data_IF_038128190091
#
_entry.id   IF_038128190091
#
_cell.length_a   1.000
_cell.length_b   1.000
_cell.length_c   1.000
_cell.angle_alpha   90.00
_cell.angle_beta   90.00
_cell.angle_gamma   90.00
#
_symmetry.space_group_name_H-M   'P 1'
#
loop_
_entity.id
_entity.type
_entity.pdbx_description
1 polymer ?
#
# COMPACT_ATOMS: atom_id res chain seq x y z
N UNK A 1 13.49 -6.75 -3.07
CA UNK A 1 12.65 -8.23 -3.18
C UNK A 1 13.53 -8.89 -2.57
N UNK A 2 13.39 -9.78 -2.09
CA UNK A 2 14.56 -11.09 -1.39
C UNK A 2 13.50 -12.33 -1.76
N UNK A 3 14.00 -12.98 -2.72
CA UNK A 3 13.73 -14.66 -3.25
C UNK A 3 14.69 -15.73 -2.96
N UNK A 4 14.12 -16.15 -2.27
CA UNK A 4 14.89 -18.10 -1.96
C UNK A 4 14.04 -18.97 -2.72
N UNK A 5 15.18 -19.67 -3.97
CA UNK A 5 15.19 -21.04 -4.53
C UNK A 5 15.54 -21.61 -3.66
N UNK A 6 14.54 -22.53 -3.35
CA UNK A 6 14.31 -23.84 -2.61
C UNK A 6 15.42 -24.91 -3.39
N UNK A 7 15.85 -25.68 -2.31
CA UNK A 7 16.80 -26.74 -2.59
C UNK A 7 16.18 -28.16 -3.51
N UNK A 8 15.03 -28.04 -3.81
CA UNK A 8 14.59 -29.25 -5.06
C UNK A 8 13.37 -28.34 -4.72
N UNK A 9 12.70 -27.77 -5.66
CA UNK A 9 11.27 -27.04 -6.13
C UNK A 9 10.66 -28.43 -6.95
N UNK A 10 10.86 -29.80 -6.39
CA UNK A 10 9.70 -30.97 -6.98
C UNK A 10 8.41 -30.81 -6.28
N UNK A 11 7.44 -30.04 -7.70
CA UNK A 11 6.46 -29.41 -7.84
C UNK A 11 5.79 -30.67 -8.39
N UNK A 12 5.23 -32.05 -7.43
CA UNK A 12 4.14 -33.14 -7.91
C UNK A 12 3.03 -32.70 -8.20
N UNK A 13 3.07 -31.87 -9.39
CA UNK A 13 1.94 -32.09 -10.34
C UNK A 13 1.89 -33.09 -10.63
N UNK A 14 1.18 -34.42 -10.13
CA UNK A 14 0.48 -35.56 -10.97
C UNK A 14 -0.44 -35.18 -12.48
N UNK A 15 0.22 -34.92 -13.36
CA UNK A 15 -0.62 -35.12 -14.86
C UNK A 15 0.43 -35.62 -15.08
N UNK A 16 0.00 -36.89 -16.11
CA UNK A 16 1.12 -37.20 -17.37
C UNK A 16 0.57 -36.83 -18.34
N UNK A 17 2.07 -36.04 -18.71
CA UNK A 17 2.23 -35.58 -19.98
C UNK A 17 3.92 -36.70 -20.67
N UNK A 18 3.67 -36.48 -22.13
CA UNK A 18 5.40 -37.04 -21.82
C UNK A 18 6.16 -36.28 -22.09
N UNK A 19 7.03 -37.25 -21.49
CA UNK A 19 8.67 -36.91 -21.14
C UNK A 19 8.97 -35.26 -22.34
N UNK A 20 8.87 -34.35 -22.34
CA UNK A 20 9.96 -33.55 -23.14
C UNK A 20 11.35 -33.48 -21.96
N UNK A 21 12.26 -34.00 -21.95
CA UNK A 21 13.72 -34.38 -21.57
C UNK A 21 13.15 -33.07 -20.64
N UNK A 22 13.78 -33.18 -19.30
CA UNK A 22 13.67 -32.12 -18.41
C UNK A 22 15.29 -31.67 -18.32
N UNK A 23 15.69 -30.62 -18.94
CA UNK A 23 16.60 -29.93 -18.66
C UNK A 23 17.51 -29.87 -17.37
N UNK A 24 18.41 -30.96 -17.16
CA UNK A 24 18.75 -30.93 -16.00
C UNK A 24 19.81 -29.73 -15.40
N UNK A 25 19.32 -29.05 -14.42
CA UNK A 25 20.19 -28.20 -14.15
C UNK A 25 21.71 -28.25 -13.53
N UNK A 26 22.65 -27.33 -14.00
CA UNK A 26 24.07 -27.48 -13.75
C UNK A 26 24.43 -27.33 -12.50
N UNK A 27 23.58 -26.16 -11.54
CA UNK A 27 24.11 -25.49 -10.26
C UNK A 27 23.20 -25.97 -9.34
N UNK A 28 24.10 -26.93 -8.79
CA UNK A 28 24.18 -27.75 -8.04
C UNK A 28 24.65 -27.61 -6.44
N UNK A 29 23.59 -26.85 -5.12
CA UNK A 29 23.89 -26.43 -4.37
C UNK A 29 23.10 -25.88 -3.43
N UNK A 30 23.39 -25.34 -2.13
CA UNK A 30 22.06 -24.74 -1.34
C UNK A 30 20.87 -23.78 -1.58
N UNK A 31 20.33 -23.51 -0.75
CA UNK A 31 19.42 -22.77 -1.45
C UNK A 31 19.74 -20.99 -1.22
N UNK A 32 19.53 -20.40 -2.63
CA UNK A 32 20.03 -19.51 -2.98
C UNK A 32 19.15 -17.98 -2.56
N UNK A 33 19.60 -17.36 -2.39
CA UNK A 33 19.15 -15.73 -2.12
C UNK A 33 19.35 -14.71 -3.53
N UNK A 34 18.22 -14.56 -3.96
CA UNK A 34 18.09 -12.96 -4.70
C UNK A 34 17.92 -11.89 -4.43
N UNK A 35 18.24 -10.81 -4.39
CA UNK A 35 17.83 -9.79 -4.13
C UNK A 35 18.26 -8.60 -5.30
N UNK A 36 16.77 -8.37 -5.86
CA UNK A 36 16.58 -6.79 -6.89
C UNK A 36 15.73 -5.80 -6.48
N UNK A 37 15.64 -4.63 -6.76
CA UNK A 37 14.83 -4.00 -6.70
C UNK A 37 13.79 -3.68 -8.32
N UNK A 38 12.99 -2.97 -8.27
CA UNK A 38 11.75 -2.69 -9.02
C UNK A 38 11.22 -3.85 -9.16
N UNK A 39 10.44 -4.37 -10.29
CA UNK A 39 9.29 -4.96 -10.77
C UNK A 39 9.92 -6.60 -10.85
N UNK A 40 9.24 -7.83 -10.38
CA UNK A 40 9.47 -8.80 -10.52
C UNK A 40 8.80 -9.62 -12.03
N UNK A 41 9.59 -9.22 -12.98
CA UNK A 41 9.78 -9.37 -14.48
C UNK A 41 10.97 -10.40 -14.85
N UNK A 42 11.09 -10.82 -16.25
CA UNK A 42 11.95 -12.17 -16.87
C UNK A 42 13.51 -10.97 -16.75
N UNK A 43 13.52 -10.14 -16.80
CA UNK A 43 14.88 -9.23 -17.15
C UNK A 43 15.51 -8.89 -15.96
N UNK A 44 14.87 -8.25 -14.73
CA UNK A 44 15.14 -7.69 -13.34
C UNK A 44 15.95 -9.21 -12.50
N UNK A 45 14.86 -10.84 -12.86
CA UNK A 45 15.59 -11.71 -12.25
C UNK A 45 16.16 -12.26 -13.20
N UNK A 46 16.29 -12.48 -14.45
CA UNK A 46 17.71 -12.66 -15.00
C UNK A 46 19.00 -11.97 -14.52
N UNK A 47 18.80 -10.43 -14.71
CA UNK A 47 20.13 -9.62 -14.14
C UNK A 47 20.45 -10.28 -12.61
N UNK A 48 19.82 -10.24 -11.75
CA UNK A 48 20.12 -10.88 -10.29
C UNK A 48 20.34 -12.50 -10.29
N UNK A 49 19.87 -12.94 -10.82
CA UNK A 49 20.13 -14.49 -11.04
C UNK A 49 21.37 -14.64 -12.22
N UNK A 50 22.21 -13.53 -12.63
CA UNK A 50 23.69 -13.48 -13.45
C UNK A 50 24.68 -13.51 -12.91
N UNK A 51 24.15 -13.10 -10.87
CA UNK A 51 25.23 -12.96 -10.61
C UNK A 51 25.84 -14.34 -9.81
N UNK A 52 24.72 -14.94 -9.53
CA UNK A 52 24.33 -17.06 -9.25
C UNK A 52 25.55 -17.32 -10.78
N UNK A 53 24.78 -17.48 -12.00
CA UNK A 53 25.08 -18.49 -12.79
C UNK A 53 26.88 -17.87 -13.53
N UNK A 54 26.77 -16.66 -13.17
CA UNK A 54 28.62 -16.42 -13.43
C UNK A 54 29.55 -17.22 -12.08
N UNK A 55 28.98 -17.51 -10.98
CA UNK A 55 29.90 -18.09 -9.71
C UNK A 55 30.55 -19.31 -9.87
N UNK A 56 31.72 -19.34 -10.30
CA UNK A 56 32.19 -20.52 -10.57
C UNK A 56 32.37 -21.69 -9.20
N UNK A 57 32.11 -21.10 -8.15
CA UNK A 57 31.93 -22.09 -6.85
C UNK A 57 30.27 -22.91 -6.86
N UNK A 58 29.66 -22.41 -7.47
CA UNK A 58 27.95 -22.78 -8.08
C UNK A 58 28.04 -23.08 -9.30
N UNK A 59 28.61 -22.75 -10.48
CA UNK A 59 28.48 -23.37 -11.98
C UNK A 59 29.55 -24.54 -12.14
N UNK A 60 29.47 -25.71 -12.02
CA UNK A 60 30.48 -26.24 -12.60
C UNK A 60 31.30 -25.99 -13.82
N UNK A 61 32.99 -26.17 -14.03
CA UNK A 61 33.41 -26.34 -15.02
C UNK A 61 33.14 -27.47 -16.21
N UNK A 62 32.11 -27.51 -17.07
CA UNK A 62 31.51 -27.85 -17.95
C UNK A 62 29.98 -27.50 -17.81
N UNK A 63 29.29 -26.93 -17.35
CA UNK A 63 27.87 -26.76 -17.63
C UNK A 63 27.68 -25.87 -18.93
N UNK A 64 27.32 -26.37 -20.23
CA UNK A 64 26.68 -25.73 -21.69
C UNK A 64 25.27 -24.86 -21.42
N UNK A 65 24.34 -24.79 -20.65
CA UNK A 65 23.35 -24.15 -20.58
C UNK A 65 23.45 -22.94 -20.53
N UNK A 66 22.52 -22.10 -21.37
CA UNK A 66 22.56 -20.89 -20.92
C UNK A 66 22.16 -20.14 -19.32
N UNK A 67 21.83 -19.19 -20.00
CA UNK A 67 21.49 -18.56 -18.05
C UNK A 67 19.93 -18.98 -18.22
N UNK A 68 19.53 -18.39 -19.61
CA UNK A 68 17.68 -18.55 -18.86
C UNK A 68 17.72 -20.42 -18.81
N UNK A 69 18.25 -20.92 -20.00
CA UNK A 69 17.87 -22.89 -19.91
C UNK A 69 18.53 -22.80 -18.18
N UNK A 70 19.29 -22.76 -17.91
CA UNK A 70 19.63 -22.83 -16.39
C UNK A 70 18.26 -22.42 -15.55
N UNK A 71 18.35 -21.51 -15.40
CA UNK A 71 17.21 -20.82 -14.68
C UNK A 71 15.54 -21.43 -15.30
N UNK A 72 15.55 -21.78 -15.98
CA UNK A 72 14.21 -22.79 -16.38
C UNK A 72 14.20 -24.10 -15.88
N UNK A 73 15.56 -24.29 -15.63
CA UNK A 73 15.52 -26.08 -15.19
C UNK A 73 15.65 -25.63 -13.80
N UNK A 74 16.50 -24.63 -13.39
CA UNK A 74 16.37 -24.36 -11.39
C UNK A 74 14.71 -24.08 -11.22
N UNK A 75 14.02 -23.51 -11.88
CA UNK A 75 12.57 -23.31 -11.59
C UNK A 75 11.48 -24.36 -12.12
N UNK A 76 12.53 -25.51 -12.28
CA UNK A 76 11.22 -26.64 -13.01
C UNK A 76 10.25 -26.29 -14.37
N UNK A 77 10.77 -25.45 -15.20
CA UNK A 77 10.50 -24.98 -16.40
C UNK A 77 11.11 -25.38 -17.76
N UNK A 78 10.43 -24.86 -18.93
CA UNK A 78 11.56 -25.14 -20.18
C UNK A 78 11.34 -23.36 -20.27
N UNK A 79 12.49 -22.89 -20.88
CA UNK A 79 12.50 -21.23 -21.63
C UNK A 79 11.57 -20.96 -22.26
N UNK A 80 10.34 -21.71 -22.45
CA UNK A 80 9.13 -21.14 -23.21
C UNK A 80 8.09 -20.47 -22.34
N UNK A 81 8.33 -21.49 -21.11
CA UNK A 81 7.56 -21.37 -20.09
C UNK A 81 7.92 -21.07 -18.62
N UNK A 82 9.04 -20.16 -18.99
CA UNK A 82 10.40 -19.34 -17.84
C UNK A 82 9.68 -18.23 -17.26
N UNK A 83 8.95 -17.76 -18.05
CA UNK A 83 8.05 -16.07 -17.26
C UNK A 83 7.08 -16.52 -16.66
N UNK A 84 6.29 -17.77 -16.94
CA UNK A 84 5.49 -17.76 -15.52
C UNK A 84 5.78 -18.49 -14.46
N UNK A 85 7.19 -19.30 -14.75
CA UNK A 85 7.44 -19.66 -13.88
C UNK A 85 8.54 -18.24 -12.68
N UNK A 86 9.25 -17.87 -13.20
CA UNK A 86 9.51 -16.31 -12.41
C UNK A 86 8.35 -15.58 -11.42
N UNK A 87 7.20 -15.26 -12.27
CA UNK A 87 5.66 -15.00 -11.83
C UNK A 87 5.72 -16.03 -10.31
N UNK A 88 5.23 -16.69 -10.87
CA UNK A 88 4.74 -18.15 -9.51
C UNK A 88 6.21 -17.81 -8.66
N UNK A 89 7.43 -17.93 -8.89
CA UNK A 89 8.11 -17.69 -7.80
C UNK A 89 7.98 -16.54 -7.22
N UNK A 90 8.65 -15.35 -7.78
CA UNK A 90 8.36 -13.72 -7.42
C UNK A 90 7.21 -14.07 -6.20
N UNK A 91 5.72 -14.12 -6.95
CA UNK A 91 4.46 -14.83 -5.82
C UNK A 91 4.45 -15.23 -5.11
N UNK A 92 5.18 -16.50 -5.07
CA UNK A 92 5.68 -17.18 -3.83
C UNK A 92 6.15 -16.69 -2.71
N UNK A 93 7.76 -15.57 -3.47
CA UNK A 93 8.15 -15.08 -2.09
C UNK A 93 7.58 -13.63 -1.88
N UNK A 94 6.48 -13.23 -2.20
CA UNK A 94 5.94 -12.36 -1.98
C UNK A 94 4.73 -12.49 -1.00
N UNK A 95 4.01 -13.59 -0.82
CA UNK A 95 3.05 -14.21 -0.49
C UNK A 95 4.13 -15.00 1.08
N UNK A 96 5.44 -15.02 1.28
CA UNK A 96 5.90 -15.58 2.52
C UNK A 96 6.39 -14.38 3.02
N UNK A 97 6.18 -13.30 2.56
CA UNK A 97 6.59 -11.89 3.51
C UNK A 97 5.83 -11.69 4.90
N UNK A 98 6.18 -11.52 5.75
CA UNK A 98 5.28 -11.11 7.20
C UNK A 98 4.99 -9.50 6.61
N UNK A 99 3.23 -9.78 6.66
CA UNK A 99 2.52 -8.33 6.82
C UNK A 99 2.03 -8.22 8.14
N UNK A 100 1.70 -6.48 8.09
CA UNK A 100 1.39 -6.10 8.91
C UNK A 100 -0.21 -5.34 8.73
N UNK A 101 -1.38 -5.35 9.47
CA UNK A 101 -2.62 -4.41 9.31
C UNK A 101 -2.17 -3.06 10.16
N UNK A 102 -3.04 -2.39 9.56
CA UNK A 102 -3.75 -1.03 10.12
C UNK A 102 -3.84 -0.69 11.72
N UNK A 103 -4.54 -1.48 11.83
CA UNK A 103 -5.09 -1.46 13.43
C UNK A 103 -3.97 -2.19 14.01
N UNK A 104 -2.27 -2.77 13.82
CA UNK A 104 -1.56 -2.99 14.87
C UNK A 104 -0.53 -1.88 14.96
N UNK A 105 -1.10 -0.66 14.05
CA UNK A 105 0.10 0.44 14.77
C UNK A 105 -0.98 1.42 14.86
N UNK A 106 -1.92 1.76 15.14
CA UNK A 106 -3.07 2.76 15.88
C UNK A 106 -2.83 2.50 16.64
N UNK A 107 -2.74 1.42 17.86
CA UNK A 107 -2.85 1.16 19.15
C UNK A 107 -4.38 1.83 19.87
N UNK A 108 -5.38 2.34 18.63
CA UNK A 108 -6.69 2.50 19.56
C UNK A 108 -7.70 1.53 19.10
N UNK A 109 -7.23 0.28 18.73
CA UNK A 109 -8.48 -0.46 18.27
C UNK A 109 -9.63 -0.47 17.12
N UNK A 110 -9.72 -1.64 16.87
CA UNK A 110 -10.39 -1.52 15.18
C UNK A 110 -11.63 -0.55 15.14
N UNK A 111 -12.17 -0.12 16.28
CA UNK A 111 -13.23 0.77 15.71
C UNK A 111 -13.10 2.17 15.99
N UNK A 112 -11.61 2.50 16.50
CA UNK A 112 -11.19 3.55 16.20
C UNK A 112 -11.00 4.31 14.55
N UNK A 113 -10.49 2.91 14.70
CA UNK A 113 -9.56 2.81 12.45
C UNK A 113 -10.75 3.27 12.01
N UNK A 114 -11.74 2.29 12.03
CA UNK A 114 -12.67 2.43 11.10
C UNK A 114 -13.89 3.67 11.44
N UNK A 115 -13.57 4.18 12.44
CA UNK A 115 -14.45 5.80 12.99
C UNK A 115 -13.84 6.49 12.36
N UNK A 116 -12.21 6.99 12.05
CA UNK A 116 -11.33 7.64 11.26
C UNK A 116 -11.43 7.33 10.17
N UNK A 117 -11.34 6.24 9.27
CA UNK A 117 -11.54 6.92 8.18
C UNK A 117 -12.92 6.67 7.75
N UNK A 118 -13.83 6.96 8.47
CA UNK A 118 -14.91 7.08 8.05
C UNK A 118 -15.21 8.97 8.18
N UNK A 119 -14.34 9.28 8.55
CA UNK A 119 -14.15 11.12 9.23
C UNK A 119 -14.32 11.78 10.65
N UNK A 120 -14.87 10.62 10.91
CA UNK A 120 -15.27 10.87 12.49
C UNK A 120 -13.75 10.79 13.58
N UNK A 121 -13.69 10.38 14.49
CA UNK A 121 -12.62 10.77 15.69
C UNK A 121 -12.06 12.09 16.20
N UNK A 122 -11.90 12.26 16.87
CA UNK A 122 -10.85 13.74 17.77
C UNK A 122 -10.07 13.75 16.70
N UNK A 123 -9.25 12.20 16.07
CA UNK A 123 -8.20 12.52 14.95
C UNK A 123 -8.72 14.06 13.74
N UNK A 124 -10.11 13.76 13.36
CA UNK A 124 -10.61 14.67 12.32
C UNK A 124 -11.42 15.68 12.62
N UNK A 125 -11.97 15.60 13.66
CA UNK A 125 -12.82 16.52 14.01
C UNK A 125 -12.26 17.71 14.77
N UNK A 126 -11.41 17.09 16.10
CA UNK A 126 -10.79 18.44 17.33
C UNK A 126 -9.36 19.37 16.99
N UNK A 127 -9.53 20.39 17.36
CA UNK A 127 -8.14 21.14 17.12
C UNK A 127 -7.31 21.31 18.56
N UNK A 128 -6.15 21.70 18.92
CA UNK A 128 -5.57 22.42 20.02
C UNK A 128 -6.74 23.76 20.69
N UNK A 129 -6.89 23.23 21.78
CA UNK A 129 -7.75 24.12 22.29
C UNK A 129 -7.12 24.37 24.09
N UNK A 130 -7.48 26.03 24.22
CA UNK A 130 -7.20 26.49 25.84
C UNK A 130 -8.86 26.59 26.54
N UNK A 131 -9.64 26.09 25.72
CA UNK A 131 -11.25 26.06 26.28
C UNK A 131 -11.65 25.05 26.73
N UNK A 132 -12.60 25.11 27.80
CA UNK A 132 -13.00 23.39 28.33
C UNK A 132 -12.74 22.44 27.12
N UNK A 133 -12.50 21.17 27.94
CA UNK A 133 -12.02 20.76 29.15
C UNK A 133 -10.63 21.07 29.69
N UNK A 134 -9.76 22.17 28.84
CA UNK A 134 -8.45 22.76 29.52
C UNK A 134 -8.62 24.01 30.99
N UNK A 135 -7.55 23.97 31.55
CA UNK A 135 -7.79 25.01 32.49
C UNK A 135 -7.39 26.29 31.94
N UNK A 136 -7.28 26.85 30.87
CA UNK A 136 -7.02 28.04 30.22
C UNK A 136 -5.39 28.21 30.15
N UNK A 137 -4.36 27.20 30.71
CA UNK A 137 -2.81 26.99 30.26
C UNK A 137 -2.52 25.97 29.49
N UNK A 138 -3.33 24.64 29.32
CA UNK A 138 -2.59 23.14 29.27
C UNK A 138 -3.07 22.97 28.18
N UNK A 139 -3.28 22.47 26.80
CA UNK A 139 -4.24 22.50 25.98
C UNK A 139 -5.02 21.14 26.04
N UNK A 140 -6.29 21.35 26.18
CA UNK A 140 -6.78 19.59 26.31
C UNK A 140 -6.20 18.50 25.38
N UNK A 141 -6.21 19.34 24.20
CA UNK A 141 -5.89 18.41 23.01
C UNK A 141 -4.50 19.03 22.31
N UNK A 142 -3.71 17.57 22.01
CA UNK A 142 -2.11 18.46 21.35
C UNK A 142 -2.26 17.49 19.92
N UNK A 143 -2.38 17.97 19.27
CA UNK A 143 -2.99 17.33 17.56
C UNK A 143 -1.65 16.50 17.42
N UNK A 144 -0.37 17.10 17.52
CA UNK A 144 0.94 16.34 17.22
C UNK A 144 0.99 14.75 17.93
N UNK A 145 1.08 15.29 19.48
CA UNK A 145 0.42 14.19 20.47
C UNK A 145 -0.17 13.00 20.67
N UNK A 146 -1.60 13.25 19.91
CA UNK A 146 -2.82 12.72 19.56
C UNK A 146 -3.00 12.19 19.09
N UNK A 147 -2.10 12.09 17.67
CA UNK A 147 -1.89 11.50 16.86
C UNK A 147 -0.21 10.87 15.94
N UNK A 148 0.15 11.00 17.11
CA UNK A 148 1.79 10.30 16.95
C UNK A 148 2.02 9.06 16.73
N UNK A 149 0.99 8.45 16.29
CA UNK A 149 0.92 7.00 15.96
C UNK A 149 1.02 6.63 14.30
N UNK A 150 0.58 8.32 14.01
CA UNK A 150 0.87 8.13 12.21
C UNK A 150 2.36 8.46 11.97
N UNK A 151 3.17 8.81 13.06
CA UNK A 151 4.21 8.78 12.50
C UNK A 151 4.97 7.22 12.61
N UNK A 152 4.19 6.30 13.22
CA UNK A 152 4.97 4.90 13.32
C UNK A 152 4.40 4.70 12.79
N UNK A 153 3.07 4.67 11.95
CA UNK A 153 2.64 4.24 10.30
C UNK A 153 3.98 4.18 9.31
N UNK A 154 4.26 5.67 9.50
CA UNK A 154 5.46 6.52 8.65
C UNK A 154 6.33 5.25 8.88
N UNK A 155 6.89 5.13 9.63
CA UNK A 155 7.97 4.15 9.80
C UNK A 155 8.26 2.68 9.74
N UNK A 156 7.23 1.81 9.90
CA UNK A 156 6.43 0.83 9.60
C UNK A 156 6.49 0.74 8.15
N UNK A 157 6.07 1.54 7.50
CA UNK A 157 5.06 1.74 5.77
C UNK A 157 6.76 2.18 5.50
N UNK A 158 7.51 1.92 5.58
CA UNK A 158 9.05 2.10 5.04
C UNK A 158 9.62 0.89 4.83
N UNK A 159 9.35 -0.46 6.18
CA UNK A 159 10.11 -1.65 6.05
C UNK A 159 9.06 -2.60 5.70
N UNK A 160 8.23 -2.18 6.34
CA UNK A 160 6.79 -3.95 6.23
C UNK A 160 6.04 -3.80 5.17
N UNK A 161 5.16 -4.71 4.86
CA UNK A 161 4.54 -4.94 4.10
C UNK A 161 3.25 -4.86 4.36
N UNK A 162 2.38 -3.67 4.40
CA UNK A 162 0.69 -3.65 4.86
C UNK A 162 -0.59 -4.31 4.07
N UNK A 163 -1.16 -5.12 4.69
CA UNK A 163 -2.40 -5.76 4.30
C UNK A 163 -3.01 -4.41 4.08
N UNK A 164 -4.12 -4.38 2.81
CA UNK A 164 -5.24 -3.51 2.16
C UNK A 164 -6.34 -4.05 3.58
N UNK A 165 -6.64 -2.64 3.73
CA UNK A 165 -7.64 -3.03 4.92
C UNK A 165 -9.22 -3.44 4.14
N UNK A 166 -9.51 -4.30 3.63
CA UNK A 166 -10.11 -4.94 2.57
C UNK A 166 -11.89 -4.74 3.79
N UNK A 167 -11.25 -5.20 5.15
CA UNK A 167 -12.83 -4.98 5.91
C UNK A 167 -13.73 -3.45 6.33
N UNK A 168 -12.63 -2.75 5.72
CA UNK A 168 -13.19 -1.41 5.71
C UNK A 168 -13.76 -1.02 4.62
N UNK A 169 -15.94 -0.63 4.92
CA UNK A 169 -16.47 -0.26 3.68
C UNK A 169 -15.81 0.69 2.43
N UNK A 170 -15.17 1.40 2.45
CA UNK A 170 -14.38 2.65 1.77
C UNK A 170 -12.90 1.81 0.68
N UNK A 171 -12.37 0.77 1.89
CA UNK A 171 -11.58 -0.09 0.63
C UNK A 171 -11.49 -1.27 0.42
N UNK A 172 -12.97 -1.64 0.41
CA UNK A 172 -13.24 -3.04 0.52
C UNK A 172 -13.37 -3.09 -1.41
N UNK A 173 -12.35 -4.09 -1.87
CA UNK A 173 -11.96 -4.08 -3.21
C UNK A 173 -13.07 -4.46 -4.06
N UNK A 174 -14.02 -5.28 -3.88
CA UNK A 174 -14.90 -6.16 -4.00
C UNK A 174 -16.42 -4.94 -4.95
N UNK A 175 -16.18 -3.81 -4.32
CA UNK A 175 -17.10 -2.67 -4.28
C UNK A 175 -16.58 -1.47 -4.81
N UNK A 176 -15.13 -1.22 -4.39
CA UNK A 176 -14.38 -0.48 -4.84
C UNK A 176 -13.58 -0.34 -5.92
N UNK A 177 -14.71 -1.01 -7.40
CA UNK A 177 -13.47 -1.26 -8.28
C UNK A 177 -12.25 -0.03 -8.96
N UNK A 178 -12.64 1.07 -8.56
CA UNK A 178 -11.25 2.09 -8.86
C UNK A 178 -9.82 1.58 -8.26
N UNK A 179 -9.20 1.63 -9.38
CA UNK A 179 -7.51 1.56 -8.40
C UNK A 179 -7.31 2.88 -7.68
N UNK A 180 -7.85 3.05 -7.08
CA UNK A 180 -7.65 4.53 -6.18
C UNK A 180 -7.99 4.50 -5.19
N UNK A 181 -7.03 5.32 -4.00
CA UNK A 181 -7.40 5.71 -3.08
C UNK A 181 -7.57 7.14 -2.83
N UNK A 182 -8.53 7.54 -2.05
CA UNK A 182 -8.57 9.67 -1.97
C UNK A 182 -9.09 9.60 -0.61
N UNK A 183 -7.99 10.00 0.21
CA UNK A 183 -8.69 11.24 1.42
C UNK A 183 -9.05 12.58 0.87
N UNK A 184 -10.28 12.96 1.67
CA UNK A 184 -10.06 14.83 1.21
C UNK A 184 -10.69 15.09 2.49
N UNK A 185 -10.39 16.68 2.72
CA UNK A 185 -10.63 17.42 4.10
C UNK A 185 -11.08 18.61 3.75
N UNK A 186 -12.04 19.09 4.07
CA UNK A 186 -12.89 20.57 4.15
C UNK A 186 -12.39 21.41 5.07
N UNK A 187 -11.95 21.05 6.09
CA UNK A 187 -11.13 22.05 7.18
C UNK A 187 -9.74 22.07 7.84
N UNK A 188 -8.93 23.07 8.09
CA UNK A 188 -7.64 22.90 8.71
C UNK A 188 -7.72 23.02 9.94
N UNK A 189 -6.73 22.25 10.85
CA UNK A 189 -6.59 22.13 12.30
C UNK A 189 -5.81 22.19 12.73
N UNK A 190 -4.60 22.19 11.74
CA UNK A 190 -3.27 21.96 12.42
C UNK A 190 -2.42 23.84 11.86
N UNK A 191 -2.09 24.06 13.06
CA UNK A 191 -1.09 25.60 12.59
C UNK A 191 0.46 25.68 12.27
N UNK A 192 0.76 26.12 11.19
CA UNK A 192 2.10 26.32 10.56
C UNK A 192 2.63 24.53 10.51
N UNK A 193 1.75 24.23 9.97
CA UNK A 193 2.00 22.62 8.44
C UNK A 193 2.24 22.77 7.12
N UNK A 194 1.87 24.73 6.55
CA UNK A 194 1.91 24.82 5.60
C UNK A 194 0.32 24.06 4.65
N UNK A 195 -0.35 23.46 5.27
CA UNK A 195 -1.62 23.13 4.73
C UNK A 195 -2.80 23.62 4.41
N UNK A 196 -3.00 25.00 4.93
CA UNK A 196 -4.25 26.05 5.05
C UNK A 196 -4.04 26.81 5.88
N UNK A 197 -5.23 27.55 6.63
CA UNK A 197 -5.86 28.80 7.13
C UNK A 197 -5.65 28.32 8.45
N UNK A 198 -5.33 27.64 9.10
CA UNK A 198 -4.99 26.90 10.45
C UNK A 198 -4.16 27.92 11.02
N UNK A 199 -4.04 28.93 12.05
CA UNK A 199 -2.82 29.80 13.00
C UNK A 199 -3.61 30.02 14.42
N UNK A 200 -2.18 29.52 15.04
CA UNK A 200 -1.76 30.41 16.51
C UNK A 200 -2.52 31.20 16.94
N UNK A 201 -3.18 32.12 18.11
CA UNK A 201 -3.87 30.92 18.91
C UNK A 201 -4.92 30.06 17.88
N UNK A 202 -5.13 28.83 18.31
CA UNK A 202 -5.93 27.80 17.90
C UNK A 202 -7.78 27.72 18.09
N UNK A 203 -7.66 28.81 19.52
CA UNK A 203 -8.80 28.60 19.54
C UNK A 203 -9.64 30.06 18.84
N UNK A 204 -9.32 30.71 18.54
CA UNK A 204 -9.67 31.69 17.18
C UNK A 204 -9.12 31.99 16.04
N UNK A 205 -8.20 31.00 15.88
CA UNK A 205 -7.71 31.19 14.47
C UNK A 205 -7.77 29.75 13.93
N UNK A 206 -8.43 28.69 14.32
CA UNK A 206 -8.40 27.91 13.31
C UNK A 206 -10.06 26.81 13.45
N UNK A 207 -10.83 27.66 14.22
CA UNK A 207 -12.48 27.48 14.19
C UNK A 207 -12.32 27.65 12.45
N UNK A 208 -13.22 26.62 12.29
CA UNK A 208 -13.84 26.66 10.65
C UNK A 208 -13.05 27.47 9.97
N UNK A 209 -11.40 26.93 9.43
CA UNK A 209 -10.68 27.17 8.90
C UNK A 209 -10.67 26.42 7.81
N UNK A 210 -10.48 27.04 6.55
CA UNK A 210 -9.96 26.66 5.10
C UNK A 210 -8.46 25.34 4.70
N UNK A 211 -8.68 24.51 4.53
CA UNK A 211 -7.44 23.80 3.97
C UNK A 211 -6.68 24.75 2.84
N UNK A 212 -5.64 24.07 2.60
CA UNK A 212 -4.98 24.88 1.51
C UNK A 212 -5.72 24.12 0.13
N UNK A 213 -5.95 24.78 -1.01
CA UNK A 213 -6.79 24.59 -1.90
C UNK A 213 -6.51 23.48 -3.14
N UNK A 214 -6.93 22.45 -3.36
CA UNK A 214 -5.96 22.00 -4.67
C UNK A 214 -7.12 20.66 -5.37
N UNK A 215 -8.14 20.47 -4.98
CA UNK A 215 -9.22 19.69 -5.80
C UNK A 215 -10.52 20.84 -5.79
N UNK A 216 -11.62 20.31 -6.92
CA UNK A 216 -12.69 21.00 -6.80
C UNK A 216 -13.56 20.05 -6.60
N UNK A 217 -14.78 19.82 -5.46
CA UNK A 217 -15.54 18.64 -5.61
C UNK A 217 -16.89 19.36 -6.16
N UNK A 218 -16.94 18.71 -7.22
CA UNK A 218 -18.34 19.13 -7.92
C UNK A 218 -19.27 18.04 -7.00
N UNK A 219 -19.92 16.74 -7.39
CA UNK A 219 -20.76 16.47 -6.63
C UNK A 219 -20.04 15.05 -6.12
N UNK A 220 -21.15 14.91 -4.72
CA UNK A 220 -20.86 13.82 -3.70
C UNK A 220 -22.38 12.72 -3.83
N UNK A 221 -22.50 11.66 -4.27
CA UNK A 221 -23.38 10.75 -4.33
C UNK A 221 -23.51 9.73 -3.64
N UNK A 222 -24.46 10.02 -2.95
CA UNK A 222 -24.43 9.57 -1.36
C UNK A 222 -24.99 7.94 -1.23
N UNK A 223 -25.12 7.45 -2.60
CA UNK A 223 -25.21 5.85 -2.67
C UNK A 223 -24.02 4.99 -2.55
N UNK A 224 -23.35 5.72 -3.15
CA UNK A 224 -21.69 4.99 -3.53
C UNK A 224 -20.85 4.68 -2.44
N UNK A 225 -21.50 5.56 -0.79
CA UNK A 225 -20.71 4.87 0.44
C UNK A 225 -21.52 5.26 1.75
N UNK A 226 -23.27 4.51 1.25
CA UNK A 226 -24.17 4.55 2.40
C UNK A 226 -24.29 4.60 4.04
N UNK A 227 -22.48 3.65 4.03
CA UNK A 227 -22.56 3.22 5.46
C UNK A 227 -21.61 4.49 6.28
N UNK A 228 -21.39 5.62 5.28
CA UNK A 228 -20.11 6.52 5.58
C UNK A 228 -20.45 8.03 5.82
N UNK A 229 -21.59 8.24 5.02
CA UNK A 229 -21.97 9.80 4.64
C UNK A 229 -23.09 9.91 6.35
N UNK A 230 -22.71 9.28 7.29
CA UNK A 230 -23.53 9.77 8.70
C UNK A 230 -25.16 9.73 8.83
N UNK A 231 -25.39 9.66 7.58
CA UNK A 231 -27.07 9.92 7.48
C UNK A 231 -27.67 8.82 6.29
N UNK A 232 -28.82 8.35 6.77
CA UNK A 232 -29.17 6.99 5.59
C UNK A 232 -29.85 7.67 4.93
N UNK A 233 -28.99 8.61 3.87
CA UNK A 233 -29.99 9.08 2.47
C UNK A 233 -29.29 8.48 1.21
N UNK A 234 -30.51 8.70 0.26
CA UNK A 234 -30.04 8.54 -1.37
C UNK A 234 -30.31 9.99 -1.79
N UNK A 235 -29.52 10.14 -2.85
CA UNK A 235 -29.35 11.10 -3.54
C UNK A 235 -28.08 12.11 -3.57
N UNK A 236 -27.53 13.02 -4.55
CA UNK A 236 -26.95 13.62 -4.55
C UNK A 236 -26.55 15.32 -3.84
N UNK A 237 -25.53 15.61 -3.44
CA UNK A 237 -25.26 16.88 -3.03
C UNK A 237 -24.15 16.96 -4.58
N UNK A 238 -24.82 18.48 -5.05
CA UNK A 238 -24.22 19.24 -6.31
C UNK A 238 -23.23 20.52 -5.98
N UNK A 239 -22.54 21.21 -6.32
CA UNK A 239 -21.85 21.91 -6.04
C UNK A 239 -21.24 21.99 -7.25
N UNK A 240 -22.17 23.55 -8.39
CA UNK A 240 -22.37 24.26 -9.10
C UNK A 240 -21.07 25.28 -9.34
N UNK A 241 -20.44 25.48 -8.67
CA UNK A 241 -19.14 26.76 -8.20
C UNK A 241 -18.79 26.11 -7.33
N UNK A 242 -17.30 26.87 -7.46
CA UNK A 242 -16.04 26.27 -6.98
C UNK A 242 -15.86 27.38 -5.85
N UNK A 243 -15.17 27.29 -4.66
CA UNK A 243 -14.57 28.06 -3.35
C UNK A 243 -15.64 28.93 -3.52
N UNK A 244 -15.59 29.89 -2.80
CA UNK A 244 -16.79 30.72 -1.96
C UNK A 244 -17.90 30.83 -3.05
N UNK A 245 -17.52 30.31 -4.06
CA UNK A 245 -19.74 29.94 -4.28
C UNK A 245 -20.07 28.90 -5.02
N UNK A 246 -19.17 27.36 -4.28
CA UNK A 246 -19.22 26.24 -4.02
C UNK A 246 -19.37 25.51 -2.58
N UNK A 247 -18.61 24.37 -2.87
CA UNK A 247 -17.92 23.45 -2.29
C UNK A 247 -17.02 23.84 -1.17
N UNK A 248 -16.50 24.67 -1.28
CA UNK A 248 -15.35 26.11 -0.85
C UNK A 248 -13.93 25.22 -0.77
N UNK A 249 -13.09 25.97 -0.46
CA UNK A 249 -11.90 25.15 -0.31
C UNK A 249 -11.66 23.37 0.31
N UNK A 250 -11.03 22.38 -0.93
CA UNK A 250 -11.08 21.25 -0.35
C UNK A 250 -9.57 20.98 -0.53
N UNK A 251 -8.78 19.68 0.00
CA UNK A 251 -8.22 19.74 -0.14
C UNK A 251 -7.81 17.80 -0.21
N UNK A 252 -7.37 17.07 -1.24
CA UNK A 252 -7.61 15.99 -1.34
C UNK A 252 -5.80 15.02 -1.60
N UNK A 253 -5.37 13.85 -0.68
CA UNK A 253 -4.14 13.41 -0.96
C UNK A 253 -4.60 12.05 -1.59
N UNK A 254 -4.29 11.43 -2.57
CA UNK A 254 -4.53 10.10 -2.69
C UNK A 254 -3.37 9.27 -4.27
N UNK A 255 -3.21 8.06 -3.97
CA UNK A 255 -2.36 7.26 -4.94
C UNK A 255 -3.58 6.23 -5.65
N UNK A 256 -2.72 6.48 -6.85
CA UNK A 256 -3.70 4.92 -7.80
C UNK A 256 -2.61 3.64 -7.62
N UNK A 257 -2.82 2.32 -7.85
CA UNK A 257 -2.10 1.32 -8.22
C UNK A 257 -2.32 0.90 -9.67
N UNK A 258 -1.23 -0.16 -9.93
CA UNK A 258 -1.74 -0.37 -11.26
C UNK A 258 -2.65 -1.81 -11.01
N UNK A 259 -3.13 -2.54 -12.53
CA UNK A 259 -3.90 -3.81 -12.39
C UNK A 259 -3.36 -4.88 -12.17
N UNK A 260 -1.62 -5.14 -12.34
CA UNK A 260 -1.03 -6.10 -12.38
C UNK A 260 -0.43 -5.72 -10.88
N UNK A 261 -0.98 -7.40 -9.81
CA UNK A 261 -0.72 -7.58 -8.68
C UNK A 261 0.69 -7.70 -8.53
N UNK A 262 1.67 -8.06 -9.35
CA UNK A 262 3.20 -8.37 -8.98
C UNK A 262 4.10 -7.20 -9.58
N UNK A 263 3.21 -5.61 -9.98
CA UNK A 263 3.67 -4.33 -9.64
C UNK A 263 4.10 -4.09 -8.54
N UNK A 264 4.99 -3.15 -8.37
CA UNK A 264 5.47 -2.50 -7.35
C UNK A 264 4.38 -1.78 -6.34
N UNK A 265 3.41 -1.20 -7.20
CA UNK A 265 2.63 0.14 -6.53
C UNK A 265 0.89 -0.46 -6.49
N UNK A 266 0.83 -1.66 -6.93
CA UNK A 266 -0.03 -2.65 -6.77
C UNK A 266 0.10 -3.54 -5.05
N UNK A 267 1.38 -3.91 -4.92
CA UNK A 267 2.14 -4.24 -4.04
C UNK A 267 1.90 -3.67 -2.57
N UNK A 268 2.48 -2.21 -2.62
CA UNK A 268 2.59 -1.58 -1.18
C UNK A 268 1.53 -0.43 -1.39
N UNK A 269 0.35 -0.74 -1.72
CA UNK A 269 -0.23 0.17 -2.33
C UNK A 269 -0.73 0.97 -0.93
N UNK A 270 -1.11 -0.29 0.22
CA UNK A 270 -1.24 0.07 1.48
C UNK A 270 -0.62 0.59 2.69
N UNK A 271 0.64 0.51 2.25
CA UNK A 271 2.06 1.44 2.46
C UNK A 271 1.59 2.88 2.38
N UNK A 272 0.99 3.22 1.43
CA UNK A 272 0.78 4.61 0.82
C UNK A 272 -0.80 4.83 1.41
N UNK A 273 -1.47 4.46 2.89
CA UNK A 273 -2.84 5.13 3.39
C UNK A 273 -2.76 5.71 3.90
#
# INVERSE_FOLDING_TARGET
MSIKLPKHLLLFALLSTPSALAQTACIKGGGYEMNFKGTCDKDNFLEAFKTIYEDALLKPAGCTNSIEEELAALLGATTGTLEDAIKKTCKAAQDSTQTITLHQVADKGERFVSDYYNGGTYWNTQTETLLHPSDGTTPAQVLKRDAADVDTYKDLADREVFVWPNELPQFNLDECKLKAAQCCWPQDRQANDNNGNCAKPYDTNCVDKDPGDNTDLCMVDLNYAPSNNFVKSTGFTLFPGDNNNGEGPIHCHGFAWGNDDMDVLARYKANNL
#
